data_IF_928519770397
#
_entry.id   IF_928519770397
#
_cell.length_a   1.000
_cell.length_b   1.000
_cell.length_c   1.000
_cell.angle_alpha   90.00
_cell.angle_beta   90.00
_cell.angle_gamma   90.00
#
_symmetry.space_group_name_H-M   'P 1'
#
loop_
_entity.id
_entity.type
_entity.pdbx_description
1 polymer ?
#
# COMPACT_ATOMS: atom_id res chain seq x y z
N UNK A 1 58.18 42.73 -21.50
CA UNK A 1 57.70 41.91 -19.95
C UNK A 1 57.11 42.33 -19.10
N UNK A 2 55.47 41.87 -19.24
CA UNK A 2 54.37 42.63 -18.87
C UNK A 2 54.14 41.61 -17.51
N UNK A 3 53.59 41.99 -16.35
CA UNK A 3 53.59 41.29 -15.42
C UNK A 3 52.34 40.63 -15.18
N UNK A 4 51.83 39.79 -14.83
CA UNK A 4 50.56 38.87 -14.67
C UNK A 4 49.80 39.72 -13.55
N UNK A 5 48.45 40.10 -13.93
CA UNK A 5 47.69 40.85 -13.26
C UNK A 5 46.90 40.06 -11.80
N UNK A 6 47.10 40.04 -10.50
CA UNK A 6 46.95 39.01 -9.17
C UNK A 6 45.69 39.44 -9.65
N UNK A 7 44.44 38.24 -9.68
CA UNK A 7 43.52 38.25 -9.37
C UNK A 7 42.98 38.06 -7.74
N UNK A 8 42.39 39.40 -7.37
CA UNK A 8 41.85 39.77 -6.18
C UNK A 8 40.39 38.20 -5.34
N UNK A 9 40.40 37.93 -4.58
CA UNK A 9 39.44 37.24 -3.43
C UNK A 9 38.13 37.64 -4.18
N UNK A 10 37.80 39.01 -3.86
CA UNK A 10 36.70 39.63 -4.13
C UNK A 10 35.88 39.07 -5.46
N UNK A 11 37.08 39.13 -6.61
CA UNK A 11 36.78 39.11 -8.00
C UNK A 11 36.05 37.57 -7.95
N UNK A 12 37.14 36.69 -7.29
CA UNK A 12 36.32 34.85 -7.40
C UNK A 12 35.18 35.16 -6.85
N UNK A 13 34.75 35.39 -5.82
CA UNK A 13 33.71 35.32 -4.79
C UNK A 13 32.23 35.92 -6.07
N UNK A 14 32.45 37.11 -6.53
CA UNK A 14 31.57 37.40 -7.60
C UNK A 14 31.06 36.77 -8.84
N UNK A 15 32.33 35.96 -9.37
CA UNK A 15 31.94 34.84 -10.27
C UNK A 15 31.20 33.75 -10.13
N UNK A 16 30.71 33.48 -8.78
CA UNK A 16 30.43 31.99 -8.40
C UNK A 16 28.78 32.63 -8.06
N UNK A 17 28.08 33.53 -7.86
CA UNK A 17 26.95 33.87 -8.09
C UNK A 17 26.17 33.33 -9.72
N UNK A 18 26.21 32.02 -10.68
CA UNK A 18 25.59 31.89 -11.51
C UNK A 18 24.06 31.37 -10.31
N UNK A 19 23.14 31.67 -10.14
CA UNK A 19 21.91 31.53 -9.57
C UNK A 19 21.19 29.89 -10.50
N UNK A 20 21.68 29.07 -9.80
CA UNK A 20 20.90 28.04 -10.03
C UNK A 20 19.43 28.65 -9.73
N UNK A 21 19.09 29.35 -10.70
CA UNK A 21 17.17 29.35 -10.64
C UNK A 21 16.95 27.82 -10.82
N UNK A 22 16.07 27.65 -9.37
CA UNK A 22 15.13 26.62 -9.67
C UNK A 22 14.14 26.50 -10.94
N UNK A 23 14.21 25.74 -11.60
CA UNK A 23 13.79 25.35 -12.98
C UNK A 23 12.18 24.49 -12.24
N UNK A 24 11.23 26.15 -11.33
CA UNK A 24 9.99 26.04 -11.19
C UNK A 24 9.40 25.85 -12.19
N UNK A 25 9.10 24.31 -12.81
CA UNK A 25 7.72 24.57 -13.69
C UNK A 25 6.70 25.01 -13.07
N UNK A 26 6.00 25.65 -13.71
CA UNK A 26 4.86 26.67 -13.45
C UNK A 26 3.91 25.54 -13.34
N UNK A 27 3.86 25.38 -11.90
CA UNK A 27 2.66 24.18 -10.86
C UNK A 27 1.39 25.31 -11.54
N UNK A 28 0.56 24.86 -12.73
CA UNK A 28 -0.57 25.24 -12.68
C UNK A 28 -1.24 25.55 -11.19
N UNK A 29 -1.25 25.90 -11.34
CA UNK A 29 -2.06 26.68 -10.35
C UNK A 29 -3.32 26.48 -10.03
N UNK A 30 -3.59 24.98 -9.50
CA UNK A 30 -5.25 25.09 -9.77
C UNK A 30 -6.28 25.94 -8.94
N UNK A 31 -6.85 27.26 -9.35
CA UNK A 31 -7.17 27.75 -9.47
C UNK A 31 -8.21 27.06 -8.15
N UNK A 32 -9.29 27.57 -6.66
CA UNK A 32 -9.84 27.33 -5.88
C UNK A 32 -11.32 26.54 -7.12
N UNK A 33 -11.08 26.63 -8.22
CA UNK A 33 -12.35 25.83 -9.21
C UNK A 33 -12.17 24.52 -10.04
N UNK A 34 -10.64 24.98 -9.90
CA UNK A 34 -10.05 23.31 -11.31
C UNK A 34 -10.41 21.97 -10.36
N UNK A 35 -11.29 21.21 -11.21
CA UNK A 35 -11.61 19.61 -10.61
C UNK A 35 -10.75 19.31 -11.42
N UNK A 36 -10.11 18.40 -10.31
CA UNK A 36 -8.64 16.96 -10.34
C UNK A 36 -9.45 16.26 -11.10
N UNK A 37 -8.46 15.92 -12.69
CA UNK A 37 -9.30 15.29 -13.68
C UNK A 37 -8.62 13.66 -12.94
N UNK A 38 -9.14 12.61 -13.23
CA UNK A 38 -8.72 11.18 -12.47
C UNK A 38 -8.87 10.20 -13.69
N UNK A 39 -8.13 9.29 -13.64
CA UNK A 39 -8.24 8.54 -14.33
C UNK A 39 -8.64 6.72 -13.69
N UNK A 40 -8.80 5.84 -13.51
CA UNK A 40 -9.10 4.84 -12.57
C UNK A 40 -8.83 3.38 -13.48
N UNK A 41 -7.93 2.70 -12.92
CA UNK A 41 -6.90 1.28 -13.25
C UNK A 41 -7.96 0.70 -12.52
N UNK A 42 -8.32 -0.59 -13.50
CA UNK A 42 -9.26 -1.61 -12.31
C UNK A 42 -10.34 -1.26 -11.52
N UNK A 43 -11.26 -1.37 -12.47
CA UNK A 43 -12.89 -1.21 -11.83
C UNK A 43 -13.86 -2.16 -11.38
N UNK A 44 -12.93 -3.37 -11.13
CA UNK A 44 -13.80 -4.72 -10.34
C UNK A 44 -14.02 -4.11 -8.89
N UNK A 45 -14.46 -5.17 -7.98
CA UNK A 45 -15.45 -4.92 -6.87
C UNK A 45 -14.51 -3.22 -6.00
N UNK A 46 -13.72 -3.52 -5.31
CA UNK A 46 -12.85 -2.54 -4.77
C UNK A 46 -13.00 -0.98 -5.51
N UNK A 47 -12.30 -1.32 -7.18
CA UNK A 47 -11.96 -0.21 -7.79
C UNK A 47 -13.34 0.61 -8.27
N UNK A 48 -14.30 -0.51 -8.35
CA UNK A 48 -15.62 0.09 -8.74
C UNK A 48 -16.40 1.09 -7.16
N UNK A 49 -15.89 0.42 -5.51
CA UNK A 49 -15.85 1.53 -4.85
C UNK A 49 -15.16 2.62 -4.81
N UNK A 50 -14.43 2.53 -5.42
CA UNK A 50 -13.10 3.87 -5.18
C UNK A 50 -13.70 4.65 -6.06
N UNK A 51 -14.22 4.22 -7.53
CA UNK A 51 -14.46 5.28 -8.43
C UNK A 51 -15.69 5.95 -7.70
N UNK A 52 -16.58 5.29 -7.69
CA UNK A 52 -17.90 5.99 -6.81
C UNK A 52 -17.48 6.87 -5.23
N UNK A 53 -16.81 6.69 -4.99
CA UNK A 53 -16.04 7.55 -3.66
C UNK A 53 -15.50 8.54 -4.30
N UNK A 54 -14.67 8.35 -5.10
CA UNK A 54 -14.25 10.03 -6.07
C UNK A 54 -15.06 10.68 -6.66
N UNK A 55 -15.53 9.72 -7.38
CA UNK A 55 -17.38 10.63 -7.76
C UNK A 55 -18.23 11.60 -6.84
N UNK A 56 -18.23 11.15 -5.41
CA UNK A 56 -18.82 11.38 -4.46
C UNK A 56 -17.87 13.15 -3.78
N UNK A 57 -16.84 13.42 -4.64
CA UNK A 57 -15.63 13.99 -4.31
C UNK A 57 -15.77 15.26 -5.11
N UNK A 58 -16.67 15.35 -5.92
CA UNK A 58 -16.48 16.29 -7.24
C UNK A 58 -14.94 16.12 -8.08
N UNK A 59 -14.44 15.31 -8.14
CA UNK A 59 -13.31 14.89 -9.49
C UNK A 59 -13.93 13.99 -10.85
N UNK A 60 -13.30 14.87 -11.51
CA UNK A 60 -13.84 14.48 -13.26
C UNK A 60 -13.22 13.13 -13.56
N UNK A 61 -13.99 11.91 -13.39
CA UNK A 61 -13.18 10.29 -14.04
C UNK A 61 -12.82 10.84 -15.49
N UNK A 62 -11.92 11.01 -16.11
CA UNK A 62 -11.86 10.89 -17.82
C UNK A 62 -11.33 9.86 -18.57
N UNK A 63 -10.94 8.89 -17.37
CA UNK A 63 -10.51 7.61 -18.41
C UNK A 63 -11.05 6.27 -17.35
N UNK A 64 -11.18 5.67 -17.89
CA UNK A 64 -11.31 4.07 -17.00
C UNK A 64 -10.19 3.01 -17.85
N UNK A 65 -9.81 2.28 -17.67
CA UNK A 65 -9.18 1.31 -17.84
C UNK A 65 -9.76 -0.02 -17.14
N UNK A 66 -10.05 -1.26 -17.86
CA UNK A 66 -9.78 -2.74 -17.15
C UNK A 66 -9.66 -3.40 -18.22
N UNK A 67 -9.25 -4.55 -18.26
CA UNK A 67 -8.97 -5.99 -18.99
C UNK A 67 -9.78 -6.32 -19.32
N UNK A 68 -11.52 -6.39 -18.54
CA UNK A 68 -12.83 -6.99 -18.44
C UNK A 68 -13.49 -6.09 -18.97
N UNK A 69 -13.55 -5.92 -20.55
CA UNK A 69 -14.24 -5.35 -21.70
C UNK A 69 -15.89 -5.33 -20.38
N UNK A 70 -16.74 -5.73 -20.03
CA UNK A 70 -17.77 -5.84 -19.47
C UNK A 70 -17.69 -5.12 -18.14
N UNK A 71 -16.77 -5.25 -17.26
CA UNK A 71 -16.57 -4.31 -15.98
C UNK A 71 -16.21 -2.66 -17.03
N UNK A 72 -15.61 -2.97 -17.56
CA UNK A 72 -15.41 -1.56 -18.20
C UNK A 72 -16.23 -0.71 -18.73
N UNK A 73 -17.18 -1.31 -19.81
CA UNK A 73 -18.07 -1.02 -20.09
C UNK A 73 -19.41 -0.29 -18.69
N UNK A 74 -19.31 -1.25 -17.88
CA UNK A 74 -20.16 -0.89 -16.79
C UNK A 74 -19.61 0.19 -16.02
N UNK A 75 -18.22 0.62 -15.57
CA UNK A 75 -17.76 1.84 -15.28
C UNK A 75 -17.85 3.05 -15.95
N UNK A 76 -17.65 3.15 -17.54
CA UNK A 76 -17.32 3.93 -18.26
C UNK A 76 -19.46 4.56 -18.20
N UNK A 77 -20.38 3.96 -18.21
CA UNK A 77 -21.61 3.81 -18.15
C UNK A 77 -21.89 4.59 -16.90
N UNK A 78 -21.21 4.03 -15.65
CA UNK A 78 -21.62 4.83 -14.61
C UNK A 78 -20.99 6.32 -14.21
N UNK A 79 -20.15 6.74 -14.86
CA UNK A 79 -19.00 8.05 -14.78
C UNK A 79 -20.19 8.57 -15.95
N UNK A 80 -21.02 8.15 -17.13
CA UNK A 80 -21.39 9.18 -18.14
C UNK A 80 -22.85 9.49 -17.56
N UNK A 81 -23.54 8.36 -16.95
CA UNK A 81 -24.69 8.77 -16.83
C UNK A 81 -25.10 9.72 -15.05
N UNK A 82 -23.63 10.13 -14.79
CA UNK A 82 -23.80 10.87 -13.77
C UNK A 82 -23.15 12.42 -14.47
N UNK A 83 -23.17 12.35 -15.95
CA UNK A 83 -23.24 13.60 -16.84
C UNK A 83 -21.38 13.91 -17.02
N UNK A 84 -20.51 12.90 -16.78
CA UNK A 84 -19.51 13.15 -17.43
C UNK A 84 -18.88 12.75 -18.52
N UNK A 85 -17.83 13.21 -19.02
CA UNK A 85 -17.45 12.25 -20.10
C UNK A 85 -16.04 11.74 -20.13
N UNK A 86 -16.55 10.06 -20.13
CA UNK A 86 -15.63 8.97 -19.52
C UNK A 86 -14.99 8.16 -21.02
N UNK A 87 -13.96 8.09 -21.28
CA UNK A 87 -13.38 7.10 -22.45
C UNK A 87 -12.50 5.69 -21.53
N UNK A 88 -13.51 4.62 -22.47
CA UNK A 88 -12.66 3.44 -22.00
C UNK A 88 -11.21 2.71 -22.81
N UNK A 89 -10.12 2.06 -21.97
CA UNK A 89 -9.03 1.76 -22.42
C UNK A 89 -8.88 0.21 -22.14
N UNK A 90 -8.69 -0.78 -22.91
CA UNK A 90 -7.81 -2.03 -22.41
C UNK A 90 -6.29 -1.76 -21.87
N UNK A 91 -6.05 -1.13 -21.86
CA UNK A 91 -4.48 -1.06 -22.06
C UNK A 91 -4.19 0.18 -21.01
N UNK A 92 -3.86 0.29 -20.14
CA UNK A 92 -3.32 1.47 -18.91
C UNK A 92 -2.20 2.72 -19.27
N UNK A 93 -1.32 1.56 -20.31
CA UNK A 93 0.04 2.66 -20.61
C UNK A 93 -0.87 3.81 -21.78
N UNK A 94 -1.67 3.17 -22.84
CA UNK A 94 -2.64 3.95 -23.55
C UNK A 94 -3.24 5.20 -22.28
N UNK A 95 -4.11 5.06 -21.58
CA UNK A 95 -4.63 6.05 -20.89
C UNK A 95 -3.32 7.10 -19.91
N UNK A 96 -2.17 6.05 -19.77
CA UNK A 96 -1.05 7.75 -19.24
C UNK A 96 -0.51 8.52 -19.90
N UNK A 97 -0.85 7.93 -21.30
CA UNK A 97 -0.43 9.25 -22.20
C UNK A 97 -1.02 10.54 -22.21
N UNK A 98 -2.12 10.61 -21.89
CA UNK A 98 -3.20 11.34 -21.34
C UNK A 98 -2.48 12.84 -20.84
N UNK A 99 -2.47 13.84 -21.22
CA UNK A 99 -2.28 14.81 -20.70
C UNK A 99 -2.76 15.79 -19.79
N UNK A 100 -4.59 15.47 -20.12
CA UNK A 100 -5.06 16.56 -19.07
C UNK A 100 -5.63 15.41 -17.68
N UNK A 101 -5.23 14.42 -17.83
CA UNK A 101 -4.98 13.74 -16.42
C UNK A 101 -3.89 13.86 -15.73
N UNK A 102 -4.40 14.28 -14.24
CA UNK A 102 -3.66 14.75 -13.28
C UNK A 102 -2.83 13.73 -12.06
N UNK A 103 -4.11 13.19 -11.73
CA UNK A 103 -4.02 11.53 -11.26
C UNK A 103 -5.14 10.45 -11.28
N UNK A 104 -4.44 9.15 -10.94
CA UNK A 104 -4.94 8.00 -11.00
C UNK A 104 -5.05 7.25 -9.77
N UNK A 105 -5.63 6.10 -9.83
CA UNK A 105 -6.88 5.44 -8.88
C UNK A 105 -6.26 4.01 -9.66
N UNK A 106 -5.90 3.27 -8.91
CA UNK A 106 -5.32 2.04 -9.04
C UNK A 106 -5.58 0.62 -8.88
N UNK A 107 -6.47 -0.06 -8.60
CA UNK A 107 -7.06 -1.06 -7.83
C UNK A 107 -7.02 -2.33 -8.58
N UNK A 108 -6.55 -2.57 -9.01
CA UNK A 108 -5.96 -3.77 -9.81
C UNK A 108 -5.83 -4.65 -8.85
N UNK A 109 -5.54 -6.00 -9.32
CA UNK A 109 -5.02 -7.28 -8.19
C UNK A 109 -3.43 -6.87 -7.86
N UNK A 110 -2.95 -7.40 -6.77
CA UNK A 110 -1.48 -6.77 -6.28
C UNK A 110 -0.56 -7.05 -7.35
N UNK A 111 -0.23 -7.76 -8.25
CA UNK A 111 0.63 -8.11 -9.12
C UNK A 111 0.87 -6.99 -9.76
N UNK A 112 0.08 -6.03 -10.48
CA UNK A 112 0.07 -4.94 -11.13
C UNK A 112 0.05 -3.68 -10.87
N UNK A 113 0.22 -3.42 -8.87
CA UNK A 113 0.22 -2.63 -8.27
C UNK A 113 1.45 -1.65 -8.35
N UNK A 114 2.65 -2.55 -8.53
CA UNK A 114 4.16 -2.11 -8.73
C UNK A 114 4.33 -1.00 -9.94
N UNK A 115 4.07 -2.13 -10.93
CA UNK A 115 4.37 -1.43 -12.58
C UNK A 115 3.29 0.05 -12.61
N UNK A 116 2.13 -0.50 -12.21
CA UNK A 116 1.09 0.78 -12.71
C UNK A 116 1.33 1.77 -12.22
N UNK A 117 1.84 1.81 -10.58
CA UNK A 117 2.10 3.12 -9.76
C UNK A 117 3.56 3.65 -10.32
N UNK A 118 4.62 2.98 -10.78
CA UNK A 118 5.80 3.51 -11.30
C UNK A 118 5.34 4.31 -12.38
N UNK A 119 5.21 3.26 -13.49
CA UNK A 119 4.52 4.34 -14.66
C UNK A 119 3.86 5.68 -14.59
N UNK A 120 2.91 5.07 -13.96
CA UNK A 120 1.75 6.64 -13.43
C UNK A 120 2.80 7.70 -13.08
N UNK A 121 4.07 7.59 -12.11
CA UNK A 121 4.68 8.54 -11.82
C UNK A 121 5.66 9.39 -12.37
N UNK A 122 6.10 8.03 -13.67
CA UNK A 122 7.05 8.72 -14.39
C UNK A 122 5.88 9.65 -15.69
N UNK A 123 4.88 9.02 -16.01
CA UNK A 123 3.99 9.88 -16.57
C UNK A 123 3.73 11.05 -15.76
N UNK A 124 4.19 11.62 -14.82
CA UNK A 124 3.81 12.51 -14.07
C UNK A 124 2.48 12.71 -13.16
N UNK A 125 1.51 11.93 -13.23
CA UNK A 125 0.39 11.63 -12.49
C UNK A 125 0.24 11.02 -10.93
N UNK A 126 -0.17 11.91 -10.39
CA UNK A 126 -0.26 11.31 -8.45
C UNK A 126 -1.17 10.50 -8.82
N UNK A 127 -1.04 9.43 -7.37
CA UNK A 127 -1.28 7.97 -7.30
C UNK A 127 -2.35 7.82 -6.45
N UNK A 128 -3.41 7.23 -6.04
CA UNK A 128 -3.92 6.37 -5.50
C UNK A 128 -3.84 4.72 -5.46
N UNK A 129 -3.00 4.00 -5.03
CA UNK A 129 -3.06 2.75 -4.85
C UNK A 129 -3.54 2.04 -3.46
N UNK A 130 -4.61 0.54 -4.29
CA UNK A 130 -5.24 -0.32 -3.62
C UNK A 130 -4.11 -0.77 -2.67
N UNK A 131 -4.59 -1.49 -1.49
CA UNK A 131 -3.16 -2.41 -0.58
C UNK A 131 -3.66 -3.48 -0.80
N UNK A 132 -2.65 -4.47 -0.79
CA UNK A 132 -0.99 -4.00 -0.08
C UNK A 132 -0.59 -3.16 -1.43
N UNK A 133 0.63 -2.83 -0.89
CA UNK A 133 1.27 -1.32 -1.98
C UNK A 133 1.73 -2.42 -3.15
N UNK A 134 2.26 -3.54 -2.86
CA UNK A 134 3.12 -4.14 -3.71
C UNK A 134 3.34 -5.93 -3.18
N UNK A 135 3.61 -6.39 -3.94
CA UNK A 135 3.74 -7.86 -4.36
C UNK A 135 4.93 -8.59 -3.82
N UNK A 136 6.15 -8.01 -3.74
CA UNK A 136 7.04 -7.87 -2.98
C UNK A 136 8.08 -6.43 -2.29
N UNK A 137 8.70 -6.87 -1.57
CA UNK A 137 9.18 -6.28 -0.69
C UNK A 137 9.98 -4.90 -2.03
N UNK A 138 10.96 -5.34 -2.73
CA UNK A 138 11.85 -4.66 -4.28
C UNK A 138 10.86 -4.02 -4.80
N UNK A 139 10.02 -4.33 -5.07
CA UNK A 139 8.68 -3.61 -5.73
C UNK A 139 8.67 -2.13 -5.06
N UNK A 140 7.66 -2.52 -3.30
CA UNK A 140 7.70 -1.82 -2.84
C UNK A 140 7.88 -0.67 -2.67
N UNK A 141 9.84 -0.63 -2.50
CA UNK A 141 11.07 0.60 -2.61
C UNK A 141 11.04 0.86 -4.02
N UNK A 142 11.10 0.46 -4.83
CA UNK A 142 10.78 1.44 -6.21
C UNK A 142 9.84 1.71 -6.25
N UNK A 143 8.39 1.84 -5.87
CA UNK A 143 7.60 1.93 -6.09
C UNK A 143 7.80 3.96 -4.87
N UNK A 144 8.18 3.86 -3.89
CA UNK A 144 8.72 5.01 -3.07
C UNK A 144 9.70 5.57 -3.80
N UNK A 145 10.43 5.07 -5.03
CA UNK A 145 11.41 5.73 -5.29
C UNK A 145 10.95 6.22 -6.59
N UNK A 146 10.50 5.92 -7.12
CA UNK A 146 9.49 6.40 -8.48
C UNK A 146 9.00 8.02 -7.90
N UNK A 147 7.81 7.85 -6.95
CA UNK A 147 7.06 8.82 -6.46
C UNK A 147 7.98 9.61 -5.68
N UNK A 148 9.29 9.34 -5.30
CA UNK A 148 9.75 10.81 -4.50
C UNK A 148 10.58 11.33 -6.17
N UNK A 149 11.44 10.99 -7.03
CA UNK A 149 12.14 10.97 -8.54
C UNK A 149 11.14 11.96 -9.01
N UNK A 150 9.80 11.49 -9.40
CA UNK A 150 9.05 12.25 -9.95
C UNK A 150 8.44 12.92 -9.27
N UNK A 151 8.43 13.19 -7.79
CA UNK A 151 7.75 14.31 -7.37
C UNK A 151 6.26 14.00 -7.03
N UNK A 152 6.18 13.09 -7.20
CA UNK A 152 4.67 12.47 -6.95
C UNK A 152 3.71 12.23 -5.93
N UNK A 153 2.51 12.76 -5.43
CA UNK A 153 1.83 12.06 -4.22
C UNK A 153 1.21 11.10 -4.69
N UNK A 154 1.94 9.97 -3.81
CA UNK A 154 1.27 8.73 -3.59
C UNK A 154 0.67 8.25 -2.54
N UNK A 155 -0.80 7.89 -2.78
CA UNK A 155 -1.33 7.68 -1.44
C UNK A 155 -1.27 6.14 -1.20
N UNK A 156 -1.64 5.28 -0.51
CA UNK A 156 -1.73 3.63 -0.08
C UNK A 156 -3.32 3.68 0.45
N UNK A 157 -3.91 2.66 0.07
CA UNK A 157 -5.56 2.39 0.35
C UNK A 157 -5.44 2.01 1.72
N UNK A 158 -5.34 2.43 2.65
CA UNK A 158 -4.97 2.04 4.19
C UNK A 158 -5.72 2.99 4.98
N UNK A 159 -7.13 2.44 4.68
CA UNK A 159 -8.76 3.46 5.03
C UNK A 159 -8.35 3.27 6.02
N UNK A 160 -8.17 2.71 6.60
CA UNK A 160 -8.09 2.39 8.47
C UNK A 160 -7.36 3.65 9.17
N UNK A 161 -6.24 4.30 8.21
CA UNK A 161 -5.89 5.43 9.16
C UNK A 161 -7.01 6.96 9.30
N UNK A 162 -7.76 6.36 8.02
CA UNK A 162 -8.47 7.85 8.65
C UNK A 162 -10.03 7.81 8.93
N UNK A 163 -9.58 6.32 9.79
CA UNK A 163 -10.91 6.43 10.79
C UNK A 163 -10.33 6.86 12.36
N UNK A 164 -11.76 7.31 13.20
CA UNK A 164 -11.36 7.81 14.13
C UNK A 164 -10.66 7.06 15.60
N UNK A 165 -11.28 5.76 15.75
CA UNK A 165 -10.49 4.93 16.34
C UNK A 165 -10.28 4.36 16.84
N UNK A 166 -8.96 4.04 15.79
CA UNK A 166 -7.99 3.38 15.05
C UNK A 166 -6.90 4.55 15.46
N UNK A 167 -7.07 5.70 15.17
CA UNK A 167 -6.29 6.80 15.05
C UNK A 167 -6.34 7.12 16.87
N UNK A 168 -7.42 7.12 17.69
CA UNK A 168 -7.21 7.13 18.96
C UNK A 168 -6.88 6.45 19.58
N UNK A 169 -6.47 4.93 19.06
CA UNK A 169 -5.85 3.86 19.52
C UNK A 169 -4.14 4.09 19.40
N UNK A 170 -4.14 3.97 18.23
CA UNK A 170 -2.65 5.05 18.07
C UNK A 170 -1.73 5.87 19.14
N UNK A 171 -2.65 6.83 19.11
CA UNK A 171 -2.30 8.48 20.32
C UNK A 171 -2.59 8.06 21.17
N UNK A 172 -2.84 7.15 21.92
CA UNK A 172 -2.91 6.44 23.46
C UNK A 172 -1.75 5.40 23.55
N UNK A 173 -1.58 5.15 22.71
CA UNK A 173 -0.53 4.17 22.22
C UNK A 173 0.85 5.09 22.39
N UNK A 174 1.17 6.05 21.85
CA UNK A 174 1.73 6.81 21.37
C UNK A 174 2.29 7.73 22.12
N UNK A 175 1.41 8.25 23.14
CA UNK A 175 1.39 9.27 24.25
C UNK A 175 1.60 8.07 25.74
N UNK A 176 2.45 7.14 25.61
CA UNK A 176 2.42 6.29 26.72
C UNK A 176 1.52 5.82 27.43
N UNK A 177 0.09 5.51 27.24
CA UNK A 177 -0.76 5.68 28.13
C UNK A 177 -0.91 4.01 28.84
N UNK A 178 -0.56 3.19 27.97
CA UNK A 178 -0.39 1.86 28.67
C UNK A 178 0.87 1.69 28.87
N UNK A 179 1.93 2.52 29.75
CA UNK A 179 3.51 2.10 29.97
C UNK A 179 4.10 2.05 28.66
N UNK A 180 4.91 0.91 29.17
CA UNK A 180 5.80 0.49 28.12
C UNK A 180 5.16 -0.92 27.34
N UNK A 181 5.52 -0.82 25.86
CA UNK A 181 4.69 -2.00 24.77
C UNK A 181 5.20 -3.33 24.96
N UNK A 182 4.82 -4.44 25.72
CA UNK A 182 5.61 -5.85 25.41
C UNK A 182 4.98 -6.14 24.11
N UNK A 183 3.63 -6.54 23.57
CA UNK A 183 2.87 -6.99 22.88
C UNK A 183 2.36 -6.24 22.37
N UNK A 184 2.06 -6.65 20.50
CA UNK A 184 0.92 -6.19 19.64
C UNK A 184 0.34 -7.53 19.43
N UNK A 185 -0.65 -8.10 19.32
CA UNK A 185 -1.74 -9.20 18.74
C UNK A 185 -2.28 -8.09 17.27
N UNK A 186 -2.45 -9.20 16.48
CA UNK A 186 -2.95 -9.23 15.10
C UNK A 186 -3.76 -10.23 15.07
N UNK A 187 -4.82 -9.85 14.84
CA UNK A 187 -5.70 -11.33 14.17
C UNK A 187 -6.44 -11.32 13.12
N UNK A 188 -6.73 -12.34 12.27
CA UNK A 188 -6.76 -12.71 10.59
C UNK A 188 -7.53 -13.50 10.55
N UNK A 189 -8.36 -13.11 10.09
CA UNK A 189 -9.60 -13.83 9.04
C UNK A 189 -8.49 -15.35 8.45
N UNK A 190 -9.71 -16.22 8.65
CA UNK A 190 -8.99 -17.79 7.53
C UNK A 190 -9.64 -16.99 6.64
N UNK A 191 -9.27 -18.04 5.28
CA UNK A 191 -9.39 -18.07 3.50
C UNK A 191 -10.92 -18.40 3.61
N UNK A 192 -11.21 -17.73 2.86
CA UNK A 192 -12.93 -17.62 2.43
C UNK A 192 -13.22 -18.20 1.14
N UNK A 193 -11.99 -18.70 0.48
CA UNK A 193 -12.23 -19.91 -0.31
C UNK A 193 -13.08 -21.01 -0.30
N UNK A 194 -13.87 -21.14 -1.35
CA UNK A 194 -15.04 -22.30 -1.16
C UNK A 194 -14.54 -23.33 -2.52
N UNK A 195 -14.74 -25.02 -1.90
CA UNK A 195 -14.56 -26.01 -2.43
C UNK A 195 -13.44 -26.26 -3.63
N UNK A 196 -13.16 -27.36 -3.75
CA UNK A 196 -11.96 -27.93 -4.97
C UNK A 196 -11.65 -26.84 -5.71
N UNK A 197 -10.73 -27.29 -6.41
CA UNK A 197 -10.31 -26.77 -7.89
C UNK A 197 -11.04 -27.02 -8.89
N UNK A 198 -11.28 -26.50 -9.84
CA UNK A 198 -11.52 -26.59 -11.06
C UNK A 198 -10.64 -26.96 -11.90
N UNK A 199 -11.07 -27.77 -13.24
CA UNK A 199 -9.95 -27.92 -14.10
C UNK A 199 -9.49 -26.17 -14.91
N UNK A 200 -8.42 -26.02 -15.57
CA UNK A 200 -8.61 -24.63 -16.12
C UNK A 200 -9.18 -25.07 -17.47
N UNK A 201 -9.54 -24.09 -17.83
CA UNK A 201 -10.73 -23.43 -19.57
C UNK A 201 -9.83 -22.32 -19.90
N UNK A 202 -10.31 -22.25 -21.47
CA UNK A 202 -10.21 -21.20 -22.19
C UNK A 202 -10.85 -20.04 -21.27
N UNK A 203 -9.86 -18.32 -21.33
CA UNK A 203 -10.35 -16.99 -20.52
C UNK A 203 -11.74 -17.29 -21.13
N UNK A 204 -12.61 -16.55 -20.52
CA UNK A 204 -13.86 -15.46 -21.33
C UNK A 204 -13.60 -14.88 -22.43
N UNK A 205 -14.67 -14.48 -23.82
CA UNK A 205 -13.87 -13.27 -24.68
C UNK A 205 -14.15 -11.96 -24.29
N UNK A 206 -14.41 -11.94 -23.17
CA UNK A 206 -14.45 -10.69 -22.59
C UNK A 206 -13.23 -9.75 -21.79
N UNK A 207 -12.64 -10.74 -21.60
CA UNK A 207 -10.96 -11.27 -20.98
C UNK A 207 -10.17 -11.06 -21.61
N UNK A 208 -9.34 -9.83 -21.63
CA UNK A 208 -7.57 -9.87 -21.76
C UNK A 208 -7.16 -10.97 -20.63
N UNK A 209 -6.33 -12.52 -20.89
CA UNK A 209 -6.42 -13.04 -19.77
C UNK A 209 -4.64 -12.55 -19.77
N UNK A 210 -3.70 -12.19 -21.17
CA UNK A 210 -2.69 -12.10 -21.59
C UNK A 210 -2.30 -10.99 -20.60
N UNK A 211 -2.88 -9.49 -21.09
CA UNK A 211 -3.00 -8.62 -20.37
C UNK A 211 -3.49 -8.18 -18.54
N UNK A 212 -4.20 -9.51 -18.09
CA UNK A 212 -4.71 -9.66 -16.45
C UNK A 212 -3.57 -10.77 -15.42
N UNK A 213 -2.06 -11.51 -16.74
CA UNK A 213 -1.41 -12.31 -15.58
C UNK A 213 -0.89 -10.86 -16.09
N UNK A 214 -0.14 -10.12 -17.26
CA UNK A 214 0.82 -8.83 -16.86
C UNK A 214 2.41 -9.88 -16.85
N UNK A 215 2.72 -8.80 -15.54
CA UNK A 215 3.96 -9.58 -15.09
C UNK A 215 4.27 -11.12 -14.42
N UNK A 216 2.98 -11.78 -14.13
CA UNK A 216 2.46 -12.77 -13.48
C UNK A 216 3.58 -13.97 -14.30
N UNK A 217 3.65 -14.90 -13.82
CA UNK A 217 4.10 -16.11 -14.03
C UNK A 217 2.65 -16.53 -15.40
N UNK A 218 3.71 -16.86 -16.69
CA UNK A 218 2.14 -17.49 -17.38
C UNK A 218 1.64 -19.33 -17.05
N UNK A 219 0.10 -18.69 -16.58
CA UNK A 219 -0.37 -19.66 -16.29
C UNK A 219 -1.73 -20.30 -17.13
N UNK A 220 -2.72 -20.83 -17.66
CA UNK A 220 -3.56 -21.51 -18.02
C UNK A 220 -5.14 -20.90 -17.25
N UNK A 221 -6.03 -20.04 -18.07
CA UNK A 221 -6.77 -19.38 -17.67
C UNK A 221 -7.71 -20.63 -16.04
N UNK A 222 -8.02 -19.93 -14.93
CA UNK A 222 -9.19 -20.36 -14.14
C UNK A 222 -9.89 -19.84 -13.26
N UNK A 223 -11.09 -20.61 -13.21
CA UNK A 223 -12.52 -19.91 -12.78
C UNK A 223 -12.09 -19.18 -11.60
N UNK A 224 -11.43 -20.39 -10.90
CA UNK A 224 -11.50 -20.23 -9.13
C UNK A 224 -10.53 -19.46 -8.84
N UNK A 225 -9.46 -18.94 -9.98
CA UNK A 225 -8.15 -17.79 -9.82
C UNK A 225 -8.39 -16.73 -9.80
N UNK A 226 -9.57 -16.26 -10.69
CA UNK A 226 -10.00 -14.92 -11.62
C UNK A 226 -11.34 -14.59 -11.46
N UNK A 227 -12.46 -13.60 -10.89
CA UNK A 227 -11.25 -12.08 -11.13
C UNK A 227 -10.82 -12.03 -9.35
N UNK A 228 -11.65 -12.82 -7.90
CA UNK A 228 -12.14 -12.55 -7.04
C UNK A 228 -10.94 -13.42 -5.89
N UNK A 229 -10.54 -14.14 -6.54
CA UNK A 229 -9.54 -15.31 -5.92
C UNK A 229 -8.25 -15.09 -6.28
N UNK A 230 -7.85 -14.35 -6.58
CA UNK A 230 -6.27 -14.31 -7.11
C UNK A 230 -5.28 -14.06 -6.08
N UNK A 231 -6.21 -13.50 -4.72
CA UNK A 231 -5.60 -13.57 -3.87
C UNK A 231 -4.99 -14.56 -2.66
N UNK A 232 -5.59 -15.45 -3.16
CA UNK A 232 -4.92 -16.60 -2.60
C UNK A 232 -4.26 -17.61 -3.56
N UNK A 233 -3.60 -16.52 -4.33
CA UNK A 233 -2.59 -17.40 -5.55
C UNK A 233 -1.25 -16.44 -5.38
N UNK A 234 0.09 -17.82 -4.74
CA UNK A 234 1.43 -16.64 -4.62
C UNK A 234 1.69 -15.71 -6.06
N UNK A 235 1.61 -16.38 -7.08
CA UNK A 235 1.77 -15.52 -8.24
C UNK A 235 1.61 -14.54 -7.97
N UNK A 236 0.21 -13.76 -7.47
CA UNK A 236 -0.63 -12.96 -7.52
C UNK A 236 -0.47 -11.97 -6.41
N UNK A 237 -0.78 -12.52 -5.08
CA UNK A 237 -0.98 -12.03 -4.06
C UNK A 237 -0.37 -12.90 -3.02
N UNK A 238 -0.27 -12.40 -1.45
CA UNK A 238 0.25 -13.05 -0.35
C UNK A 238 -0.85 -13.52 0.73
N UNK A 239 -2.39 -13.61 -0.08
CA UNK A 239 -3.54 -14.27 1.27
C UNK A 239 -4.13 -13.38 2.17
N UNK A 240 -4.52 -13.93 3.11
CA UNK A 240 -4.96 -12.47 4.10
C UNK A 240 -3.89 -11.94 4.85
N UNK A 241 -2.70 -12.83 4.76
CA UNK A 241 -1.18 -11.68 5.08
C UNK A 241 -1.51 -10.24 4.65
N UNK A 242 -1.41 -10.45 3.43
CA UNK A 242 -1.15 -9.42 2.86
C UNK A 242 -2.96 -8.70 2.52
N UNK A 243 -3.82 -8.96 2.81
CA UNK A 243 -5.28 -8.76 2.50
C UNK A 243 -5.39 -8.01 3.58
N UNK A 244 -6.02 -8.91 4.56
CA UNK A 244 -6.23 -7.83 6.29
C UNK A 244 -5.16 -8.18 6.89
N UNK A 245 -4.09 -7.99 6.96
CA UNK A 245 -2.63 -7.94 7.14
C UNK A 245 -2.37 -6.33 7.32
N UNK A 246 -2.53 -6.31 5.95
CA UNK A 246 -2.21 -4.73 5.45
C UNK A 246 -3.26 -3.50 5.86
N UNK A 247 -4.16 -4.13 6.40
CA UNK A 247 -4.98 -2.94 7.17
C UNK A 247 -3.97 -2.86 8.60
N UNK A 248 -4.47 -4.37 9.49
CA UNK A 248 -4.11 -4.37 11.15
C UNK A 248 -2.98 -4.44 11.48
N UNK A 249 -2.14 -5.12 10.48
CA UNK A 249 -0.28 -4.24 10.69
C UNK A 249 -0.05 -3.25 10.74
N UNK A 250 -0.52 -2.10 9.69
CA UNK A 250 -0.46 -1.43 9.38
C UNK A 250 -0.61 -0.11 10.57
N UNK A 251 -1.64 -0.98 11.10
CA UNK A 251 -2.54 -0.20 12.33
C UNK A 251 -1.19 -0.65 13.62
N UNK A 252 -0.32 -1.45 13.86
CA UNK A 252 0.15 -2.11 14.66
C UNK A 252 1.79 -1.31 14.45
N UNK A 253 1.95 -0.86 13.12
CA UNK A 253 3.21 -0.26 12.84
C UNK A 253 2.87 1.11 13.18
N UNK A 254 1.89 1.90 12.73
CA UNK A 254 1.14 3.53 13.40
C UNK A 254 1.18 3.58 14.82
N UNK A 255 0.20 2.75 15.51
CA UNK A 255 0.64 2.49 17.18
C UNK A 255 1.63 2.53 17.85
N UNK A 256 2.71 1.51 17.01
CA UNK A 256 4.50 1.47 17.52
C UNK A 256 5.41 2.83 16.88
N UNK A 257 4.98 3.57 16.03
CA UNK A 257 5.70 5.00 15.48
C UNK A 257 6.76 4.22 14.88
N UNK A 258 6.29 3.00 14.09
CA UNK A 258 7.15 2.42 13.30
C UNK A 258 6.95 2.57 11.61
N UNK A 259 6.69 3.90 11.45
CA UNK A 259 6.09 4.23 9.96
C UNK A 259 7.40 4.26 8.77
N UNK A 260 8.35 4.70 9.89
CA UNK A 260 9.67 4.44 8.43
C UNK A 260 10.59 3.22 8.53
N UNK A 261 10.33 2.34 9.82
CA UNK A 261 11.14 1.05 10.09
C UNK A 261 10.69 -0.20 10.17
N UNK A 262 10.79 -0.61 10.88
CA UNK A 262 9.95 -2.31 11.26
C UNK A 262 11.12 -3.30 11.99
N UNK A 263 10.20 -4.36 12.20
CA UNK A 263 10.80 -5.62 13.10
C UNK A 263 12.26 -6.40 12.61
N UNK A 264 13.37 -6.47 13.53
CA UNK A 264 15.07 -7.16 13.03
C UNK A 264 14.79 -8.79 13.04
N UNK A 265 13.53 -9.26 13.31
CA UNK A 265 13.68 -10.48 13.07
C UNK A 265 12.06 -11.62 13.18
N UNK A 266 11.67 -12.13 12.14
CA UNK A 266 10.83 -12.50 12.29
C UNK A 266 10.38 -14.35 12.04
N UNK A 267 9.57 -15.09 13.25
CA UNK A 267 10.02 -16.74 13.49
C UNK A 267 8.27 -17.05 13.76
N UNK A 268 8.05 -18.18 13.30
CA UNK A 268 6.93 -18.57 13.51
C UNK A 268 6.78 -20.04 13.02
N UNK A 269 5.17 -20.67 13.19
CA UNK A 269 4.61 -21.22 12.33
C UNK A 269 3.62 -20.89 11.40
N UNK A 270 3.10 -21.80 10.61
CA UNK A 270 2.06 -21.47 9.58
C UNK A 270 1.51 -23.06 9.00
N UNK A 271 0.34 -23.61 8.30
CA UNK A 271 0.70 -24.35 7.96
C UNK A 271 -0.52 -24.04 6.26
N UNK A 272 0.00 -24.79 5.07
CA UNK A 272 -1.04 -24.71 4.17
C UNK A 272 -2.15 -25.26 3.83
N UNK A 273 -3.02 -25.22 2.88
CA UNK A 273 -4.15 -26.26 2.42
C UNK A 273 -3.66 -27.47 2.46
N UNK A 274 -4.15 -28.47 2.70
CA UNK A 274 -3.34 -30.24 2.48
C UNK A 274 -3.75 -30.67 1.30
N UNK A 275 -4.39 -30.30 0.69
CA UNK A 275 -5.20 -30.44 -0.32
C UNK A 275 -4.33 -28.99 -1.44
N UNK A 276 -3.89 -28.41 -1.33
CA UNK A 276 -3.12 -27.39 -2.39
C UNK A 276 -4.38 -26.39 -3.06
N UNK A 277 -5.36 -26.49 -2.61
CA UNK A 277 -6.73 -25.81 -3.19
C UNK A 277 -6.26 -24.33 -3.39
N UNK A 278 -5.29 -23.50 -2.79
CA UNK A 278 -4.68 -22.31 -3.23
C UNK A 278 -3.12 -22.38 -2.77
N UNK A 279 -2.25 -21.32 -2.22
CA UNK A 279 -1.34 -21.43 -2.26
C UNK A 279 -0.44 -20.66 -1.61
N UNK A 280 -1.58 -19.70 -0.54
CA UNK A 280 -1.36 -19.20 0.81
C UNK A 280 -1.06 -19.89 1.57
N UNK A 281 -0.70 -19.25 3.29
CA UNK A 281 -1.35 -19.64 4.62
C UNK A 281 -2.83 -20.35 4.84
N UNK A 282 -2.78 -21.09 5.56
CA UNK A 282 -3.71 -21.10 6.03
C UNK A 282 -4.31 -21.14 7.20
N UNK A 283 -3.17 -21.33 8.18
CA UNK A 283 -3.03 -21.23 9.29
C UNK A 283 -1.76 -20.39 9.40
N UNK A 284 -1.61 -19.83 10.53
CA UNK A 284 -0.54 -19.37 10.93
C UNK A 284 -0.23 -18.43 13.00
N UNK A 285 0.95 -18.60 13.04
CA UNK A 285 1.05 -17.35 14.32
C UNK A 285 2.61 -17.36 13.95
N UNK A 286 3.30 -15.84 14.10
CA UNK A 286 3.94 -15.61 13.69
C UNK A 286 4.67 -14.17 14.36
N UNK A 287 6.27 -14.35 14.61
CA UNK A 287 6.36 -13.13 16.15
C UNK A 287 7.54 -12.50 14.87
N UNK A 288 7.15 -10.87 15.38
CA UNK A 288 7.84 -10.37 14.91
C UNK A 288 8.73 -9.01 15.96
N UNK A 289 10.06 -9.45 16.16
CA UNK A 289 11.18 -8.74 17.11
C UNK A 289 10.85 -7.52 16.28
N UNK A 290 11.00 -6.53 17.26
CA UNK A 290 11.11 -4.97 17.19
C UNK A 290 12.49 -4.47 18.11
N UNK A 291 13.56 -3.55 17.60
CA UNK A 291 14.54 -3.40 18.20
C UNK A 291 14.63 -2.96 19.81
N UNK A 292 13.35 -2.80 19.91
CA UNK A 292 13.05 -1.94 21.52
C UNK A 292 13.10 -3.14 22.27
N UNK A 293 13.04 -4.72 21.71
CA UNK A 293 12.26 -5.85 22.51
C UNK A 293 10.57 -6.07 22.29
N UNK A 294 9.73 -5.03 21.65
CA UNK A 294 8.54 -5.17 21.48
C UNK A 294 8.08 -6.30 20.55
N UNK A 295 6.92 -6.96 21.07
CA UNK A 295 6.60 -8.23 20.13
C UNK A 295 5.25 -7.96 19.12
N UNK A 296 5.18 -8.19 17.89
CA UNK A 296 4.21 -7.77 17.11
C UNK A 296 3.91 -9.20 16.95
N UNK A 297 2.93 -10.12 17.35
CA UNK A 297 2.20 -11.89 16.91
C UNK A 297 1.14 -11.28 16.03
N UNK A 298 1.50 -12.24 14.80
CA UNK A 298 0.34 -11.94 14.17
C UNK A 298 -0.41 -12.91 13.66
N UNK A 299 -1.47 -13.20 14.06
CA UNK A 299 -2.21 -14.48 14.19
C UNK A 299 -3.51 -15.07 12.90
N UNK A 300 -3.40 -15.62 12.28
CA UNK A 300 -4.52 -16.49 10.99
C UNK A 300 -5.02 -17.26 11.20
N UNK A 301 -6.50 -17.33 11.42
CA UNK A 301 -7.24 -18.15 11.78
C UNK A 301 -6.99 -18.39 13.36
N UNK A 302 -6.62 -17.90 14.07
CA UNK A 302 -6.39 -18.30 15.52
C UNK A 302 -7.43 -18.19 16.49
N UNK A 303 -8.12 -18.80 17.33
CA UNK A 303 -9.39 -18.91 18.22
C UNK A 303 -9.00 -17.43 19.38
N UNK A 304 -7.83 -17.74 19.50
CA UNK A 304 -7.14 -16.75 20.76
C UNK A 304 -7.41 -15.44 20.37
N UNK A 305 -6.99 -15.06 19.00
CA UNK A 305 -6.94 -13.69 18.53
C UNK A 305 -7.80 -13.15 17.51
N UNK A 306 -8.91 -12.17 18.42
CA UNK A 306 -9.75 -11.91 17.69
C UNK A 306 -9.49 -10.89 15.87
N UNK A 307 -10.15 -10.64 15.23
CA UNK A 307 -10.34 -9.71 14.20
C UNK A 307 -9.92 -8.18 14.54
N UNK A 308 -8.70 -8.04 14.52
CA UNK A 308 -8.26 -6.37 14.56
C UNK A 308 -6.97 -6.29 15.13
N UNK A 309 -6.45 -5.09 16.19
CA UNK A 309 -5.18 -5.10 16.76
C UNK A 309 -5.65 -4.68 17.95
N UNK A 310 -4.67 -5.51 18.46
CA UNK A 310 -4.41 -5.46 20.22
C UNK A 310 -2.79 -5.01 20.64
N UNK A 311 -2.93 -3.87 21.46
CA UNK A 311 -1.46 -3.53 21.99
C UNK A 311 -1.78 -3.62 23.27
N UNK A 312 -0.75 -4.06 24.06
CA UNK A 312 -0.40 -4.79 25.37
C UNK A 312 0.83 -3.92 26.23
N UNK A 313 0.70 -3.28 27.32
CA UNK A 313 1.71 -2.74 27.41
C UNK A 313 1.24 -3.24 29.34
N UNK A 314 2.24 -2.48 30.57
CA UNK A 314 2.40 -2.70 31.63
C UNK A 314 0.89 -1.95 32.04
N UNK A 315 0.12 -0.86 32.05
CA UNK A 315 -0.80 -0.53 32.78
C UNK A 315 -2.11 -0.99 32.16
N UNK A 316 -1.91 -1.73 31.03
CA UNK A 316 -3.29 -2.57 30.07
C UNK A 316 -3.07 -3.06 29.02
N UNK A 317 -4.35 -3.03 28.20
CA UNK A 317 -4.62 -3.16 26.72
C UNK A 317 -5.50 -2.17 26.00
N UNK A 318 -5.48 -2.06 24.80
CA UNK A 318 -6.50 -1.79 23.85
C UNK A 318 -6.64 -2.36 22.60
N UNK A 319 -7.54 -3.05 22.55
CA UNK A 319 -8.44 -3.24 21.14
C UNK A 319 -9.07 -2.49 20.15
N UNK A 320 -8.67 -2.29 19.13
CA UNK A 320 -9.18 -2.19 18.26
C UNK A 320 -9.05 -2.81 16.50
N UNK A 321 -10.75 -2.38 16.04
CA UNK A 321 -11.05 -3.30 14.80
C UNK A 321 -12.01 -2.00 14.45
N UNK A 322 -12.80 -2.42 12.95
CA UNK A 322 -13.38 -1.90 12.48
C UNK A 322 -14.50 -1.77 13.01
N UNK A 323 -15.11 -0.64 13.52
CA UNK A 323 -16.69 0.58 14.29
C UNK A 323 -16.16 -0.33 15.85
N UNK A 324 -14.84 -0.57 16.19
CA UNK A 324 -14.63 -0.89 17.76
C UNK A 324 -13.56 -0.33 18.63
N UNK A 325 -13.79 0.05 19.51
CA UNK A 325 -12.57 0.34 20.31
C UNK A 325 -13.18 -0.39 21.85
N UNK A 326 -11.96 -0.65 22.50
CA UNK A 326 -12.31 -1.36 24.22
C UNK A 326 -10.78 -1.66 24.51
N UNK A 327 -10.76 -1.04 25.91
CA UNK A 327 -9.98 -1.22 26.98
C UNK A 327 -9.57 -1.82 27.95
N UNK A 328 -8.48 -2.40 28.96
CA UNK A 328 -8.66 -2.86 30.06
C UNK A 328 -7.89 -2.80 30.62
N UNK A 329 -7.34 -1.84 31.44
CA UNK A 329 -8.81 -1.20 32.25
C UNK A 329 -9.45 -0.47 31.26
N UNK A 330 -11.20 0.27 31.84
CA UNK A 330 -11.63 0.79 31.06
C UNK A 330 -11.37 2.25 31.08
N UNK A 331 -10.32 2.74 32.21
CA UNK A 331 -10.17 4.24 32.09
C UNK A 331 -9.12 4.53 31.36
N UNK A 332 -8.70 4.18 30.89
CA UNK A 332 -7.71 4.03 29.04
C UNK A 332 -8.24 4.96 28.31
N UNK A 333 -9.69 4.25 27.69
CA UNK A 333 -10.27 5.18 27.35
C UNK A 333 -11.10 6.40 27.44
N UNK A 334 -11.50 6.23 29.00
CA UNK A 334 -12.22 7.62 30.04
C UNK A 334 -11.57 8.51 29.83
N UNK A 335 -9.90 8.94 30.16
CA UNK A 335 -9.83 9.79 30.06
C UNK A 335 -9.10 10.51 28.91
N UNK A 336 -9.81 11.52 28.67
CA UNK A 336 -9.18 12.58 27.13
C UNK A 336 -7.77 12.74 27.32
N UNK A 337 -7.38 13.22 26.10
CA UNK A 337 -6.05 13.20 25.69
C UNK A 337 -5.71 14.70 26.11
N UNK A 338 -4.62 14.90 26.59
CA UNK A 338 -3.91 16.35 27.57
C UNK A 338 -3.49 16.93 26.46
N UNK A 339 -2.79 18.25 26.36
CA UNK A 339 -2.18 18.62 26.10
C UNK A 339 -0.73 18.07 25.29
N UNK A 340 -0.17 17.34 26.22
CA UNK A 340 1.57 16.80 25.52
C UNK A 340 1.34 15.62 25.27
N UNK A 341 -0.30 15.22 24.93
CA UNK A 341 -0.15 13.79 24.43
C UNK A 341 -0.18 13.92 23.05
N UNK A 342 0.22 12.78 22.13
CA UNK A 342 0.48 12.74 21.04
C UNK A 342 -0.73 12.82 20.01
N UNK A 343 -0.92 13.28 19.02
CA UNK A 343 -1.42 14.07 18.15
C UNK A 343 -1.10 13.70 16.72
N UNK A 344 -1.94 12.68 16.41
CA UNK A 344 -1.36 12.27 14.85
C UNK A 344 -2.39 13.10 13.85
N UNK A 345 -2.25 12.67 12.65
CA UNK A 345 -3.12 13.71 11.50
C UNK A 345 -4.41 13.25 11.56
N UNK A 346 -5.32 14.05 11.55
CA UNK A 346 -6.86 13.75 11.43
C UNK A 346 -7.27 13.83 9.86
N UNK A 347 -7.67 12.77 9.20
CA UNK A 347 -8.47 12.58 7.94
C UNK A 347 -9.98 12.46 8.28
N UNK A 348 -10.80 13.19 7.75
CA UNK A 348 -11.89 12.78 7.89
C UNK A 348 -12.56 12.04 6.55
N UNK A 349 -11.52 11.48 5.68
CA UNK A 349 -11.90 10.43 4.59
C UNK A 349 -10.58 10.68 3.81
N UNK A 350 -9.82 9.41 3.98
CA UNK A 350 -8.79 9.01 3.03
C UNK A 350 -9.03 9.18 1.63
N UNK A 351 -10.07 9.37 0.89
CA UNK A 351 -9.74 9.57 -0.53
C UNK A 351 -10.10 11.32 -0.50
N UNK A 352 -10.87 11.99 0.38
CA UNK A 352 -10.54 13.56 0.20
C UNK A 352 -9.08 14.14 0.83
N UNK A 353 -8.31 13.47 1.66
CA UNK A 353 -7.22 13.15 1.95
C UNK A 353 -6.05 13.77 0.63
N UNK A 354 -6.34 12.75 -0.31
CA UNK A 354 -5.72 12.01 -1.09
C UNK A 354 -5.66 13.70 -2.26
N UNK A 355 -6.68 13.94 -2.36
CA UNK A 355 -7.27 14.97 -3.28
C UNK A 355 -6.80 16.25 -2.85
N UNK A 356 -6.82 16.67 -1.18
CA UNK A 356 -6.04 17.54 -0.70
C UNK A 356 -4.78 17.50 -0.31
N UNK A 357 -3.97 16.66 -1.06
CA UNK A 357 -2.28 16.44 -0.82
C UNK A 357 -1.88 16.63 -2.09
N UNK A 358 -2.83 16.13 -3.71
CA UNK A 358 -2.42 17.10 -4.80
C UNK A 358 -2.28 17.99 -4.52
N UNK A 359 -3.52 18.89 -4.01
CA UNK A 359 -3.25 20.70 -4.09
C UNK A 359 -2.31 20.97 -2.95
N UNK A 360 -2.55 20.56 -2.33
CA UNK A 360 -0.95 21.28 -0.95
C UNK A 360 0.56 20.65 -1.34
N UNK A 361 0.39 19.18 -1.79
CA UNK A 361 1.98 19.11 -2.07
C UNK A 361 2.36 18.31 -1.03
N UNK A 362 1.64 18.30 0.27
CA UNK A 362 2.04 17.59 1.53
C UNK A 362 1.31 15.91 1.28
N UNK A 363 2.42 15.29 2.44
CA UNK A 363 2.47 13.95 2.47
C UNK A 363 1.28 13.39 2.52
N UNK A 364 0.44 12.88 1.96
CA UNK A 364 -0.48 12.18 2.78
C UNK A 364 -0.47 10.89 3.77
N UNK A 365 -1.72 10.73 4.48
CA UNK A 365 -2.14 10.19 5.97
C UNK A 365 -1.40 8.59 5.95
N UNK A 366 -1.42 8.13 4.65
CA UNK A 366 -0.66 6.85 4.18
C UNK A 366 0.18 7.03 3.17
N UNK A 367 0.89 7.91 2.95
CA UNK A 367 1.84 8.36 2.70
C UNK A 367 2.76 6.49 1.91
N UNK A 368 3.11 6.66 0.44
CA UNK A 368 3.79 5.57 -0.03
C UNK A 368 4.63 4.77 0.65
N UNK A 369 5.72 5.36 1.31
CA UNK A 369 6.71 4.78 2.77
C UNK A 369 6.03 4.10 3.43
N UNK A 370 4.83 4.42 4.07
CA UNK A 370 3.82 4.08 4.96
C UNK A 370 3.55 2.61 4.75
N UNK A 371 3.06 2.87 3.62
CA UNK A 371 2.09 2.11 2.73
C UNK A 371 3.12 0.74 2.24
N UNK A 372 4.72 0.58 2.08
CA UNK A 372 5.83 -0.03 1.59
C UNK A 372 6.20 -0.47 3.13
N UNK A 373 6.21 0.15 4.05
CA UNK A 373 6.86 -0.48 5.40
C UNK A 373 5.43 -1.24 5.83
N UNK A 374 4.68 -1.01 6.27
CA UNK A 374 3.35 -2.09 6.26
C UNK A 374 3.31 -3.21 5.68
N UNK A 375 3.39 -3.13 4.33
CA UNK A 375 3.39 -4.40 3.51
C UNK A 375 4.36 -5.51 3.80
N UNK A 376 5.96 -4.49 3.92
CA UNK A 376 6.91 -5.33 3.96
C UNK A 376 7.04 -6.22 5.18
N UNK A 377 6.09 -5.49 6.63
CA UNK A 377 5.80 -6.92 7.59
C UNK A 377 5.42 -8.04 6.85
N UNK A 378 4.21 -7.48 6.39
CA UNK A 378 3.03 -9.03 5.86
C UNK A 378 4.19 -9.42 4.94
N UNK A 379 4.88 -9.42 4.27
CA UNK A 379 5.74 -9.69 3.02
C UNK A 379 6.74 -10.97 3.90
N UNK A 380 7.26 -10.22 5.02
CA UNK A 380 8.33 -11.26 6.08
C UNK A 380 7.45 -12.16 6.55
N UNK A 381 6.23 -12.12 7.23
CA UNK A 381 5.16 -12.47 7.15
C UNK A 381 5.48 -14.05 6.41
N UNK A 382 4.99 -13.95 4.95
CA UNK A 382 5.02 -15.07 4.04
C UNK A 382 6.08 -15.61 3.71
N UNK A 383 7.30 -15.11 3.46
CA UNK A 383 8.46 -15.55 3.67
C UNK A 383 8.63 -16.42 4.72
N UNK A 384 9.04 -16.31 6.43
CA UNK A 384 8.77 -17.22 7.38
C UNK A 384 7.82 -18.55 7.29
N UNK A 385 7.04 -18.55 6.86
CA UNK A 385 5.49 -19.16 6.77
C UNK A 385 6.44 -20.43 5.64
N UNK A 386 6.45 -19.53 4.00
CA UNK A 386 6.77 -20.29 3.51
C UNK A 386 8.60 -21.24 3.44
N UNK A 387 9.60 -20.51 4.12
CA UNK A 387 10.66 -21.37 4.73
C UNK A 387 10.87 -22.33 5.67
N UNK A 388 9.99 -21.83 6.79
CA UNK A 388 9.81 -22.48 7.87
C UNK A 388 10.80 -22.22 8.30
N UNK A 389 11.37 -21.44 8.72
CA UNK A 389 12.32 -20.92 9.80
C UNK A 389 12.49 -19.52 10.43
N UNK A 390 13.49 -19.22 11.29
CA UNK A 390 13.45 -17.64 11.37
C UNK A 390 14.41 -16.87 10.74
N UNK A 391 13.80 -15.53 10.15
CA UNK A 391 15.18 -14.52 9.57
C UNK A 391 15.12 -13.50 10.45
N UNK A 392 16.20 -12.84 10.11
CA UNK A 392 16.83 -11.41 10.86
C UNK A 392 17.15 -10.45 9.43
N UNK A 393 16.30 -9.31 9.87
CA UNK A 393 15.97 -8.59 8.94
C UNK A 393 16.86 -7.16 9.29
N UNK A 394 17.22 -6.78 8.15
CA UNK A 394 17.61 -5.41 8.52
C UNK A 394 16.46 -4.07 8.07
N UNK A 395 15.90 -3.27 8.85
CA UNK A 395 15.04 -2.62 8.12
C UNK A 395 15.42 -1.30 7.69
N UNK A 396 16.91 -1.02 7.65
CA UNK A 396 17.75 0.34 7.19
C UNK A 396 18.10 -0.02 5.72
N UNK A 397 18.32 -1.00 5.39
CA UNK A 397 18.94 -1.82 4.42
C UNK A 397 18.22 -2.43 3.93
N UNK A 398 17.04 -3.28 4.46
CA UNK A 398 15.95 -3.95 3.37
C UNK A 398 16.11 -5.26 2.78
N UNK A 399 17.18 -5.91 3.45
CA UNK A 399 17.46 -6.87 3.44
C UNK A 399 17.58 -7.88 4.67
N UNK A 400 17.38 -9.14 4.65
CA UNK A 400 17.60 -10.35 4.74
C UNK A 400 19.37 -10.64 5.46
N UNK A 401 19.15 -10.71 6.40
CA UNK A 401 21.21 -11.03 6.87
C UNK A 401 21.19 -12.40 6.89
N UNK A 402 22.28 -12.95 6.18
CA UNK A 402 22.36 -14.24 6.25
C UNK A 402 21.91 -15.51 6.00
N UNK A 403 20.81 -15.16 4.94
CA UNK A 403 20.12 -16.34 4.87
C UNK A 403 19.74 -15.88 3.00
N UNK A 404 20.55 -15.99 2.16
CA UNK A 404 20.29 -15.72 0.63
C UNK A 404 19.41 -16.28 -0.02
N UNK A 405 18.56 -17.40 0.68
CA UNK A 405 17.75 -17.93 -0.39
C UNK A 405 16.15 -17.30 0.74
N UNK A 406 16.28 -16.68 1.39
CA UNK A 406 15.08 -16.14 1.76
C UNK A 406 15.52 -14.67 1.59
N UNK A 407 16.69 -13.73 1.21
CA UNK A 407 17.03 -12.66 0.58
C UNK A 407 16.41 -12.98 -0.78
N UNK A 408 16.77 -13.79 -1.78
CA UNK A 408 15.98 -13.70 -3.22
C UNK A 408 14.77 -13.54 -3.39
N UNK A 409 14.04 -13.90 -2.39
CA UNK A 409 12.62 -14.32 -2.45
C UNK A 409 12.41 -13.09 -1.58
N UNK A 410 13.22 -11.59 -1.37
CA UNK A 410 12.19 -10.24 -1.42
C UNK A 410 11.74 -9.90 -3.05
N UNK A 411 12.31 -10.28 -4.13
CA UNK A 411 11.96 -10.31 -5.30
C UNK A 411 11.01 -11.02 -5.96
N UNK A 412 10.89 -11.05 -7.20
CA UNK A 412 9.95 -11.91 -7.44
C UNK A 412 10.60 -12.00 -9.17
N UNK A 413 10.76 -12.60 -10.12
CA UNK A 413 11.00 -12.40 -11.69
C UNK A 413 10.29 -12.06 -12.26
N UNK A 414 9.55 -11.10 -13.51
CA UNK A 414 9.12 -10.52 -14.22
C UNK A 414 8.48 -11.78 -15.55
N UNK A 415 7.34 -11.79 -15.83
CA UNK A 415 7.33 -12.16 -16.96
C UNK A 415 7.71 -11.34 -18.08
N UNK A 416 8.45 -11.65 -19.26
CA UNK A 416 8.55 -11.05 -20.71
C UNK A 416 7.32 -10.33 -21.37
N UNK A 417 7.27 -9.39 -21.71
CA UNK A 417 7.95 -8.39 -21.53
C UNK A 417 8.36 -7.53 -20.15
N UNK A 418 7.37 -7.57 -19.82
CA UNK A 418 7.17 -6.68 -18.55
C UNK A 418 8.75 -6.52 -17.28
N UNK A 419 9.19 -5.54 -17.24
CA UNK A 419 10.68 -5.58 -16.13
C UNK A 419 9.84 -4.42 -15.15
N UNK A 420 10.53 -4.49 -14.07
CA UNK A 420 10.47 -3.55 -13.02
C UNK A 420 11.51 -2.66 -13.24
N UNK A 421 11.57 -1.39 -13.79
CA UNK A 421 12.01 -0.43 -13.76
C UNK A 421 12.35 1.07 -13.06
#
# INVERSE_FOLDING_TARGET
>A
MSRPAKLNRRAFLAASTVMAAPYFVPFRAFGANERIVTAHIGVGGQGGGNLNAFLGKGVSPAAICDVDSGRLAKAVKTVTDKGHTCEGYGDYRKLLDRKDIDAVVISTPDHWHALTTIHACQAGKDVYCEKPLSLTVVEGRRMVEAARANKRIVQTGSQQRSDDKFRLACELVRSGRLGKISEVLVGLPGNNFSGPPVPDSDPPAELDYDMWLGPAPQRPHNTKRVHYNFRFFWDYSGGQMTNWGAHHIDIAQWGLGMDASGPISVEGTATFHPQKWYEVTDSCRLTHTYANGTKLIVGQAQKDMPGGTTFIGEKGRIFVTRGKITSDPKELLEQPLGENDVRLNKSASHHANFLECIRSRELPICDVEIGHRSATVCHLSNLVARIGRKIVWDPVRETIVGDDEAAAMLSRPYRTPWMLT
#
